data_IF_359770039380
#
_entry.id   IF_359770039380
#
_cell.length_a   1.000
_cell.length_b   1.000
_cell.length_c   1.000
_cell.angle_alpha   90.00
_cell.angle_beta   90.00
_cell.angle_gamma   90.00
#
_symmetry.space_group_name_H-M   'P 1'
#
loop_
_entity.id
_entity.type
_entity.pdbx_description
1 polymer ?
#
# COMPACT_ATOMS: atom_id res chain seq x y z
N UNK A 1 6.66 10.13 -12.47
CA UNK A 1 5.47 10.67 -12.09
C UNK A 1 4.62 10.72 -13.37
N UNK A 2 3.51 9.74 -13.30
CA UNK A 2 2.30 10.31 -14.29
C UNK A 2 1.65 10.91 -14.31
N UNK A 3 1.13 11.30 -12.72
CA UNK A 3 0.14 12.81 -12.50
C UNK A 3 0.30 12.98 -11.24
N UNK A 4 -0.18 13.95 -10.92
CA UNK A 4 -0.42 14.47 -9.37
C UNK A 4 -1.48 13.70 -8.80
N UNK A 5 -1.31 12.48 -8.22
CA UNK A 5 -2.19 12.10 -8.03
C UNK A 5 -1.65 10.75 -6.96
N UNK A 6 -2.16 10.41 -5.44
CA UNK A 6 -2.04 9.69 -4.13
C UNK A 6 -2.91 8.46 -4.32
N UNK A 7 -2.43 7.42 -4.34
CA UNK A 7 -3.54 6.12 -3.52
C UNK A 7 -2.98 5.46 -2.43
N UNK A 8 -3.91 5.55 -1.87
CA UNK A 8 -3.79 5.59 -0.31
C UNK A 8 -4.95 3.69 -0.18
N UNK A 9 -4.28 3.07 0.07
CA UNK A 9 -4.71 1.46 0.21
C UNK A 9 -4.49 0.79 1.95
N UNK A 10 -5.55 0.41 2.16
CA UNK A 10 -5.30 -0.29 3.98
C UNK A 10 -6.01 -1.57 2.94
N UNK A 11 -5.32 -2.62 3.65
CA UNK A 11 -5.57 -4.42 3.48
C UNK A 11 -5.96 -4.33 4.78
N UNK A 12 -7.09 -5.72 5.20
CA UNK A 12 -7.08 -6.50 6.15
C UNK A 12 -6.92 -7.80 5.63
N UNK A 13 -5.83 -8.37 5.47
CA UNK A 13 -5.38 -9.98 5.30
C UNK A 13 -5.44 -10.91 6.50
N UNK A 14 -6.63 -12.08 6.05
CA UNK A 14 -7.16 -13.03 7.14
C UNK A 14 -6.63 -14.21 6.86
N UNK A 15 -6.79 -14.89 7.40
CA UNK A 15 -6.14 -16.89 6.95
C UNK A 15 -5.27 -17.00 6.10
N UNK A 16 -4.16 -16.20 6.16
CA UNK A 16 -2.75 -16.40 5.98
C UNK A 16 -2.26 -17.40 5.71
N UNK A 17 -2.11 -18.00 4.66
CA UNK A 17 -1.82 -20.14 4.89
C UNK A 17 0.11 -20.07 5.17
N UNK A 18 0.74 -19.70 4.78
CA UNK A 18 2.30 -19.06 5.20
C UNK A 18 2.52 -18.65 6.77
N UNK A 19 1.53 -17.99 7.22
CA UNK A 19 1.20 -17.18 8.42
C UNK A 19 0.56 -18.37 9.48
N UNK A 20 0.34 -19.29 8.92
CA UNK A 20 -0.82 -20.65 9.73
C UNK A 20 -2.26 -20.09 10.06
N UNK A 21 -2.39 -19.75 9.17
CA UNK A 21 -3.99 -18.48 9.25
C UNK A 21 -3.90 -17.51 10.32
N UNK A 22 -2.86 -17.13 10.67
CA UNK A 22 -2.96 -15.86 10.94
C UNK A 22 -3.23 -14.55 10.12
N UNK A 23 -3.41 -13.21 10.65
CA UNK A 23 -3.88 -12.47 9.63
C UNK A 23 -3.08 -11.22 10.25
N UNK A 24 -2.57 -10.00 9.26
CA UNK A 24 -2.56 -9.11 9.39
C UNK A 24 -3.13 -7.45 9.03
N UNK A 25 -2.70 -6.66 8.90
CA UNK A 25 -2.73 -5.50 8.26
C UNK A 25 -1.97 -4.53 7.57
N UNK A 26 -2.51 -4.27 6.78
CA UNK A 26 -1.27 -3.33 5.99
C UNK A 26 -2.26 -1.73 5.26
N UNK A 27 -1.29 -0.71 5.57
CA UNK A 27 -1.66 0.71 4.94
C UNK A 27 -0.33 1.13 4.27
N UNK A 28 -0.51 1.69 3.15
CA UNK A 28 0.06 2.04 2.07
C UNK A 28 0.21 3.36 1.42
N UNK A 29 1.02 4.14 1.03
CA UNK A 29 0.83 5.13 0.04
C UNK A 29 1.71 5.57 -0.71
N UNK A 30 1.13 5.08 -1.99
CA UNK A 30 1.85 5.28 -3.38
C UNK A 30 1.30 6.49 -4.54
N UNK A 31 2.21 6.58 -5.91
CA UNK A 31 1.94 7.37 -6.76
C UNK A 31 2.04 7.03 -7.75
N UNK A 32 1.42 7.42 -8.75
CA UNK A 32 1.42 6.39 -10.30
C UNK A 32 2.55 7.03 -10.65
N UNK A 33 3.33 5.88 -11.17
CA UNK A 33 4.74 6.25 -11.63
C UNK A 33 5.05 5.45 -13.26
N UNK A 34 6.02 5.53 -14.09
CA UNK A 34 6.42 5.20 -15.06
C UNK A 34 7.85 4.86 -14.37
N UNK A 35 8.61 3.82 -15.28
CA UNK A 35 9.88 3.50 -15.24
C UNK A 35 10.36 3.09 -16.70
N UNK A 36 11.23 4.00 -17.08
CA UNK A 36 11.77 3.88 -18.59
C UNK A 36 13.08 3.80 -18.78
N UNK A 37 13.75 2.29 -18.56
CA UNK A 37 14.97 2.03 -18.56
C UNK A 37 15.19 1.33 -20.05
N UNK A 38 16.54 0.80 -19.76
CA UNK A 38 17.26 0.37 -21.14
C UNK A 38 16.68 -0.94 -21.58
N UNK A 39 15.72 -1.58 -20.59
CA UNK A 39 15.21 -3.04 -21.14
C UNK A 39 13.60 -2.97 -20.45
N UNK A 40 13.19 -2.15 -19.73
CA UNK A 40 12.11 -2.54 -19.26
C UNK A 40 11.56 -1.21 -19.11
N UNK A 41 9.90 -1.50 -19.28
CA UNK A 41 9.08 -0.19 -19.83
C UNK A 41 7.75 -0.37 -18.68
N UNK A 42 7.57 -0.01 -17.78
CA UNK A 42 6.35 -0.63 -16.93
C UNK A 42 5.81 0.77 -16.29
N UNK A 43 4.20 0.79 -16.30
CA UNK A 43 3.39 1.55 -15.60
C UNK A 43 2.81 1.24 -14.43
N UNK A 44 3.23 1.54 -13.23
CA UNK A 44 2.67 0.92 -12.17
C UNK A 44 2.51 2.17 -10.90
N UNK A 45 1.97 1.46 -9.75
CA UNK A 45 2.34 2.58 -8.43
C UNK A 45 4.19 2.06 -7.52
N UNK A 46 4.01 3.72 -7.46
CA UNK A 46 5.73 3.27 -6.41
C UNK A 46 5.29 3.75 -5.19
N UNK A 47 5.88 3.18 -4.74
CA UNK A 47 5.31 2.63 -2.68
C UNK A 47 6.21 3.74 -2.33
N UNK A 48 5.75 5.18 -1.39
CA UNK A 48 6.62 5.80 -0.65
C UNK A 48 6.28 4.93 0.75
N UNK A 49 5.32 4.45 1.25
CA UNK A 49 5.44 3.82 2.06
C UNK A 49 4.27 2.86 2.61
N UNK A 50 4.62 1.97 3.01
CA UNK A 50 3.81 0.38 3.22
C UNK A 50 4.20 0.16 4.67
N UNK A 51 2.96 0.32 5.67
CA UNK A 51 3.17 0.17 7.43
C UNK A 51 2.19 -1.16 7.39
N UNK A 52 2.84 -2.04 8.85
CA UNK A 52 1.57 -3.11 8.54
C UNK A 52 1.98 -3.50 9.92
N UNK A 53 1.49 -4.24 10.70
CA UNK A 53 1.29 -4.78 12.04
C UNK A 53 1.92 -6.15 12.31
N UNK A 54 2.37 -6.43 11.62
CA UNK A 54 3.12 -8.17 12.00
C UNK A 54 4.92 -7.41 10.91
N UNK A 55 5.64 -8.49 12.17
CA UNK A 55 7.06 -8.20 11.95
C UNK A 55 7.30 -9.39 10.67
N UNK A 56 6.74 -10.49 10.51
CA UNK A 56 6.90 -11.90 9.57
C UNK A 56 6.91 -10.87 7.76
N UNK A 57 5.92 -10.37 7.53
CA UNK A 57 5.91 -9.74 6.53
C UNK A 57 6.76 -8.80 5.89
N UNK A 58 7.27 -8.05 7.55
CA UNK A 58 7.88 -7.04 7.01
C UNK A 58 9.27 -7.22 7.15
N UNK A 59 9.99 -8.16 7.47
CA UNK A 59 11.28 -8.68 6.93
C UNK A 59 11.38 -8.97 5.97
N UNK A 60 10.42 -10.12 5.56
CA UNK A 60 10.73 -10.96 4.16
C UNK A 60 10.32 -9.85 2.85
N UNK A 61 9.35 -8.95 3.36
CA UNK A 61 9.63 -7.89 1.93
C UNK A 61 10.23 -6.75 1.81
N UNK A 62 10.52 -6.69 2.83
CA UNK A 62 11.66 -5.57 2.94
C UNK A 62 13.30 -6.29 2.03
N UNK A 63 13.36 -7.51 2.75
CA UNK A 63 14.59 -8.10 2.17
C UNK A 63 14.42 -8.81 0.84
N UNK A 64 13.34 -9.40 0.37
CA UNK A 64 13.22 -10.45 -0.46
C UNK A 64 12.78 -9.36 -1.89
N UNK A 65 11.94 -7.91 -1.72
CA UNK A 65 10.80 -7.85 -2.81
C UNK A 65 11.29 -6.05 -2.64
N UNK A 66 11.83 -5.58 -1.69
CA UNK A 66 12.53 -4.35 -2.10
C UNK A 66 11.59 -3.08 -1.16
N UNK A 67 10.30 -3.85 -1.10
CA UNK A 67 9.16 -3.11 -0.02
C UNK A 67 9.75 -2.25 1.05
N UNK A 68 9.01 -0.16 0.86
CA UNK A 68 9.47 0.09 2.52
C UNK A 68 8.42 0.14 3.40
N UNK A 69 8.54 -0.83 3.69
CA UNK A 69 7.94 -1.81 5.37
C UNK A 69 7.93 -1.09 6.53
N UNK A 70 7.18 -0.58 7.45
CA UNK A 70 7.46 -0.05 8.53
C UNK A 70 6.77 -0.57 9.31
N UNK A 71 6.97 -0.95 10.50
CA UNK A 71 5.96 -1.58 11.72
C UNK A 71 5.22 -0.16 12.00
N UNK A 72 3.34 -0.16 12.19
CA UNK A 72 2.71 0.36 13.00
C UNK A 72 1.86 -0.39 13.40
N UNK A 73 1.20 0.52 14.51
CA UNK A 73 -0.44 -0.16 14.92
C UNK A 73 -1.41 0.28 14.31
N UNK A 74 -2.34 -0.97 13.29
CA UNK A 74 -3.47 -0.67 12.56
C UNK A 74 -4.07 -1.81 12.72
N UNK A 75 -5.42 -1.51 13.84
CA UNK A 75 -5.96 -2.34 14.22
C UNK A 75 -7.15 -3.01 13.23
N UNK A 76 -8.18 -3.74 13.53
CA UNK A 76 -8.93 -4.41 12.60
C UNK A 76 -9.88 -3.43 12.30
N UNK A 77 -10.38 -2.95 10.89
CA UNK A 77 -11.42 -2.40 10.46
C UNK A 77 -12.31 -2.30 11.13
N UNK A 78 -13.34 -1.19 11.37
CA UNK A 78 -14.43 -0.76 12.01
C UNK A 78 -15.23 -0.26 11.08
N UNK A 79 -16.45 -0.79 11.05
CA UNK A 79 -17.36 -0.48 10.07
C UNK A 79 -19.13 0.26 11.11
N UNK A 80 -19.35 1.37 10.74
CA UNK A 80 -20.81 1.66 11.81
C UNK A 80 -21.42 2.66 10.77
N UNK A 81 -22.25 1.91 10.29
CA UNK A 81 -23.90 2.62 9.53
C UNK A 81 -22.97 2.79 7.87
N UNK A 82 -22.66 1.64 7.32
CA UNK A 82 -21.87 1.54 5.98
C UNK A 82 -20.66 2.48 6.04
N UNK A 83 -20.02 2.95 6.93
CA UNK A 83 -18.61 3.85 7.21
C UNK A 83 -17.66 2.92 7.67
N UNK A 84 -16.44 2.99 7.10
CA UNK A 84 -15.02 2.17 7.36
C UNK A 84 -14.23 3.59 7.82
N UNK A 85 -13.65 2.95 8.89
CA UNK A 85 -12.41 3.64 9.83
C UNK A 85 -11.09 2.42 9.81
N UNK A 86 -10.17 2.97 9.43
CA UNK A 86 -8.96 2.58 9.53
C UNK A 86 -7.89 3.76 10.30
N UNK A 87 -7.38 4.03 11.27
CA UNK A 87 -7.02 4.64 12.03
C UNK A 87 -4.94 3.87 12.19
N UNK A 88 -4.23 4.67 11.74
CA UNK A 88 -3.04 4.03 11.76
C UNK A 88 -2.15 5.07 12.81
N UNK A 89 -1.40 4.16 13.50
CA UNK A 89 -0.59 4.90 14.85
C UNK A 89 0.45 3.99 14.95
N UNK A 90 1.85 5.00 15.43
CA UNK A 90 2.72 4.21 15.36
C UNK A 90 2.77 4.68 17.48
N UNK A 91 3.49 3.79 17.85
CA UNK A 91 3.08 3.82 19.30
C UNK A 91 1.92 4.63 19.83
N UNK A 92 1.89 5.51 20.69
CA UNK A 92 0.42 5.92 21.39
C UNK A 92 0.04 6.97 20.10
N UNK A 93 0.38 7.52 18.89
CA UNK A 93 0.15 8.57 18.56
C UNK A 93 -0.51 8.03 17.08
N UNK A 94 -1.73 8.13 16.78
CA UNK A 94 -2.36 8.06 15.81
C UNK A 94 -1.89 9.46 14.43
N UNK A 95 -1.61 8.64 13.70
CA UNK A 95 -0.80 9.70 12.36
C UNK A 95 -1.48 10.01 11.45
N UNK A 96 -2.40 8.57 10.95
CA UNK A 96 -3.67 8.63 10.02
C UNK A 96 -4.85 8.36 10.18
N UNK A 97 -6.13 8.83 9.58
CA UNK A 97 -7.35 7.89 9.60
C UNK A 97 -8.09 7.97 8.10
N UNK A 98 -7.95 7.02 8.17
CA UNK A 98 -8.87 6.63 5.96
C UNK A 98 -10.34 6.51 7.01
N UNK A 99 -10.58 7.00 5.86
CA UNK A 99 -12.39 6.67 6.01
C UNK A 99 -13.14 6.12 4.37
N UNK A 100 -13.86 5.05 4.61
CA UNK A 100 -14.37 4.69 3.66
C UNK A 100 -15.71 4.96 3.64
N UNK A 101 -16.61 5.71 2.69
CA UNK A 101 -18.27 5.96 3.04
C UNK A 101 -18.86 5.18 2.04
N UNK A 102 -19.23 3.86 2.60
CA UNK A 102 -19.98 3.05 1.25
C UNK A 102 -21.59 3.49 1.04
N UNK A 103 -22.14 4.63 1.79
CA UNK A 103 -23.18 5.11 1.47
C UNK A 103 -23.29 6.20 0.26
N UNK A 104 -22.24 6.81 0.17
CA UNK A 104 -21.87 7.56 -1.00
C UNK A 104 -20.91 7.52 -2.26
N UNK A 105 -21.49 8.08 -3.43
CA UNK A 105 -21.30 7.54 -4.15
C UNK A 105 -19.20 8.30 -4.52
N UNK A 106 -18.56 7.09 -5.26
CA UNK A 106 -17.31 8.63 -5.69
C UNK A 106 -17.58 9.31 -6.58
N UNK A 107 -16.81 10.68 -6.20
CA UNK A 107 -17.25 12.14 -6.31
C UNK A 107 -16.74 12.02 -8.42
N UNK A 108 -15.98 11.32 -9.09
CA UNK A 108 -15.27 11.17 -9.93
C UNK A 108 -15.31 9.94 -10.04
N UNK A 109 -16.39 8.86 -10.52
CA UNK A 109 -16.17 7.37 -10.65
C UNK A 109 -15.58 7.28 -11.61
N UNK A 110 -15.36 7.33 -12.72
CA UNK A 110 -14.70 7.27 -14.22
C UNK A 110 -13.48 7.72 -14.30
N UNK A 111 -13.06 8.41 -13.68
CA UNK A 111 -11.41 8.99 -13.62
C UNK A 111 -10.85 8.14 -12.40
N UNK A 112 -11.48 7.77 -11.15
CA UNK A 112 -11.06 6.92 -10.16
C UNK A 112 -10.99 5.87 -10.76
N UNK A 113 -11.41 5.29 -11.75
CA UNK A 113 -11.20 3.72 -12.15
C UNK A 113 -10.34 4.11 -13.08
N UNK A 114 -10.25 4.87 -13.89
CA UNK A 114 -9.22 5.40 -14.69
C UNK A 114 -7.96 5.07 -14.01
N UNK A 115 -7.66 5.75 -13.14
CA UNK A 115 -6.26 5.53 -11.94
C UNK A 115 -6.08 4.45 -12.05
N UNK A 116 -7.03 3.46 -10.98
CA UNK A 116 -6.68 2.38 -10.64
C UNK A 116 -6.49 1.01 -11.58
N UNK A 117 -7.06 1.48 -13.10
CA UNK A 117 -6.68 0.27 -13.91
C UNK A 117 -5.47 0.29 -14.87
N UNK A 118 -4.96 1.85 -14.79
CA UNK A 118 -3.65 2.10 -15.23
C UNK A 118 -2.49 1.54 -14.91
N UNK A 119 -2.59 1.02 -13.63
CA UNK A 119 -1.18 0.15 -12.94
C UNK A 119 -1.36 -0.85 -13.56
N UNK A 120 -0.04 -1.17 -13.98
CA UNK A 120 0.66 -2.62 -13.45
C UNK A 120 0.80 -3.40 -13.03
N UNK A 121 0.94 -3.10 -11.74
CA UNK A 121 1.97 -3.49 -10.82
C UNK A 121 2.72 -2.72 -9.40
N UNK A 122 3.23 -3.04 -8.32
CA UNK A 122 3.74 -2.10 -7.77
C UNK A 122 5.34 -2.06 -7.88
N UNK A 123 5.57 -0.83 -8.15
CA UNK A 123 7.21 -0.31 -7.83
C UNK A 123 7.19 -0.02 -6.81
N UNK A 124 9.07 -0.23 -6.58
CA UNK A 124 9.81 -0.29 -4.76
C UNK A 124 11.36 -0.30 -5.45
N UNK A 125 12.08 0.40 -4.37
CA UNK A 125 13.52 0.37 -4.75
C UNK A 125 13.92 0.10 -3.68
N UNK A 126 14.99 -1.11 -4.25
CA UNK A 126 15.13 -2.10 -2.88
C UNK A 126 16.70 -1.50 -2.28
N UNK A 127 16.92 -1.04 -1.40
CA UNK A 127 17.95 -0.62 -0.37
C UNK A 127 18.18 -1.44 0.61
N UNK A 128 19.63 -2.21 0.58
CA UNK A 128 20.23 -2.31 2.02
C UNK A 128 21.05 -1.64 2.07
N UNK A 129 21.25 -0.79 3.62
CA UNK A 129 22.75 0.13 3.57
C UNK A 129 24.22 -1.26 3.29
N UNK A 130 25.30 -0.90 3.23
CA UNK A 130 26.77 -1.72 3.31
C UNK A 130 26.93 -1.45 4.51
N UNK A 131 27.58 -2.26 5.37
CA UNK A 131 28.27 -2.37 6.43
C UNK A 131 29.65 -2.08 6.76
N UNK A 132 29.64 -0.95 7.25
CA UNK A 132 31.21 -0.48 7.56
C UNK A 132 31.82 0.19 5.79
N UNK A 133 31.25 0.10 4.95
CA UNK A 133 31.45 1.06 3.58
C UNK A 133 30.07 1.85 3.46
N UNK A 134 30.36 2.86 2.80
CA UNK A 134 29.69 3.71 2.02
C UNK A 134 28.24 3.16 1.14
N UNK A 135 28.98 2.62 0.14
CA UNK A 135 28.19 1.22 -0.65
C UNK A 135 27.06 0.73 -0.31
N UNK A 136 26.20 0.82 -0.62
CA UNK A 136 25.03 0.16 -0.40
C UNK A 136 25.50 -1.47 -1.00
N UNK A 137 24.69 -2.34 -0.41
CA UNK A 137 24.97 -3.84 -0.71
C UNK A 137 23.83 -3.95 -1.35
N UNK A 138 22.83 -3.13 -1.87
CA UNK A 138 21.42 -3.44 -2.73
C UNK A 138 20.95 -2.23 -2.73
N UNK A 139 20.65 -1.76 -4.32
CA UNK A 139 20.40 -0.11 -4.67
C UNK A 139 20.10 -0.73 -5.96
N UNK A 140 18.90 -1.08 -5.86
CA UNK A 140 18.14 -1.16 -7.64
C UNK A 140 16.04 -0.87 -7.25
N UNK A 141 15.88 -0.40 -8.84
CA UNK A 141 14.27 -0.38 -8.42
C UNK A 141 13.58 -2.30 -8.65
N UNK A 142 12.56 -2.56 -8.30
CA UNK A 142 11.64 -3.06 -8.40
C UNK A 142 10.69 -3.60 -8.92
N UNK A 143 10.07 -4.36 -9.76
CA UNK A 143 8.63 -4.38 -10.26
C UNK A 143 8.34 -5.11 -9.59
N UNK A 144 7.15 -5.39 -9.16
CA UNK A 144 6.22 -6.46 -8.45
C UNK A 144 4.45 -6.33 -9.81
N UNK A 145 4.18 -7.61 -10.34
CA UNK A 145 3.40 -6.96 -11.37
C UNK A 145 2.21 -7.64 -10.49
N UNK A 146 0.86 -7.13 -11.05
CA UNK A 146 -0.23 -7.72 -10.55
C UNK A 146 -0.53 -9.15 -10.78
N UNK A 147 -0.73 -9.89 -9.31
CA UNK A 147 -1.07 -11.27 -9.38
C UNK A 147 -2.25 -11.58 -10.76
N UNK A 148 -2.19 -12.26 -11.42
CA UNK A 148 -2.68 -12.79 -12.45
C UNK A 148 -3.26 -14.10 -11.50
N UNK A 149 -4.50 -14.95 -11.81
CA UNK A 149 -5.03 -16.13 -11.23
C UNK A 149 -4.24 -16.84 -12.64
N UNK A 150 -3.52 -17.93 -12.48
CA UNK A 150 -3.32 -18.90 -13.00
C UNK A 150 -4.34 -19.79 -13.95
N UNK A 151 -4.91 -20.47 -14.96
CA UNK A 151 -6.04 -21.36 -15.58
C UNK A 151 -5.82 -22.22 -14.36
N UNK A 152 -5.17 -22.67 -14.18
CA UNK A 152 -4.69 -24.37 -12.89
C UNK A 152 -4.49 -23.97 -12.15
N UNK A 153 -5.07 -23.00 -11.67
CA UNK A 153 -5.48 -22.63 -9.71
C UNK A 153 -6.63 -23.10 -9.20
N UNK A 154 -6.15 -24.63 -8.47
CA UNK A 154 -7.41 -24.96 -7.97
C UNK A 154 -7.94 -24.45 -6.39
N UNK A 155 -6.64 -23.64 -6.06
CA UNK A 155 -7.33 -23.46 -4.74
C UNK A 155 -8.85 -22.62 -4.70
N UNK A 156 -9.92 -23.08 -3.64
CA UNK A 156 -10.81 -21.86 -3.81
C UNK A 156 -10.75 -20.65 -3.42
N UNK A 157 -11.33 -19.78 -4.58
CA UNK A 157 -11.80 -18.49 -4.47
C UNK A 157 -12.87 -17.35 -3.75
N UNK A 158 -13.25 -16.72 -3.01
CA UNK A 158 -14.28 -15.97 -2.83
C UNK A 158 -14.89 -15.22 -4.31
N UNK A 159 -15.83 -15.08 -4.47
CA UNK A 159 -16.74 -14.25 -5.16
C UNK A 159 -16.51 -12.51 -4.88
N UNK A 160 -14.97 -11.78 -5.88
CA UNK A 160 -14.87 -10.30 -6.06
C UNK A 160 -16.14 -9.72 -5.46
N UNK A 161 -15.86 -8.73 -4.49
CA UNK A 161 -17.04 -7.71 -4.06
C UNK A 161 -16.58 -6.29 -4.29
N UNK A 162 -16.80 -5.43 -4.70
CA UNK A 162 -16.63 -4.49 -5.21
C UNK A 162 -17.68 -3.12 -5.00
N UNK A 163 -17.49 -1.95 -4.15
CA UNK A 163 -18.39 -1.11 -4.13
C UNK A 163 -17.02 0.23 -4.43
N UNK A 164 -17.65 1.01 -5.21
CA UNK A 164 -17.15 2.00 -5.84
C UNK A 164 -18.08 3.45 -4.80
N UNK A 165 -16.93 3.81 -4.25
CA UNK A 165 -17.73 4.69 -2.74
C UNK A 165 -17.01 6.27 -2.92
N UNK A 166 -17.56 6.97 -1.77
CA UNK A 166 -16.55 7.96 -1.70
C UNK A 166 -15.28 8.11 0.11
N UNK A 167 -14.34 8.65 -0.21
CA UNK A 167 -13.59 8.35 1.15
C UNK A 167 -13.21 9.95 1.21
N UNK A 168 -12.30 9.44 2.87
CA UNK A 168 -11.67 10.66 2.95
C UNK A 168 -10.06 10.31 3.87
N UNK A 169 -9.47 10.80 3.84
CA UNK A 169 -8.12 10.81 4.86
C UNK A 169 -7.72 12.80 5.22
N UNK A 170 -7.38 11.93 7.04
CA UNK A 170 -7.26 12.82 7.72
C UNK A 170 -5.35 12.11 8.15
N UNK A 171 -4.34 13.15 8.11
CA UNK A 171 -2.99 13.51 8.47
C UNK A 171 -3.37 14.13 9.62
N UNK A 172 -2.60 13.70 10.65
CA UNK A 172 -2.06 14.41 12.16
C UNK A 172 -0.60 14.31 12.42
N UNK A 173 -0.03 15.59 12.18
CA UNK A 173 1.23 16.11 12.43
C UNK A 173 1.79 15.56 13.58
N UNK A 174 3.20 14.47 13.88
CA UNK A 174 3.42 13.99 14.84
C UNK A 174 4.61 15.11 15.16
N UNK A 175 5.25 15.15 16.19
CA UNK A 175 6.20 15.87 16.90
C UNK A 175 7.33 14.56 16.71
N UNK A 176 8.67 14.76 16.88
CA UNK A 176 9.64 13.25 17.26
C UNK A 176 9.05 12.77 18.57
N UNK A 177 8.66 13.08 19.63
CA UNK A 177 8.60 12.21 20.39
C UNK A 177 7.24 11.23 20.23
N UNK A 178 6.24 11.77 19.81
CA UNK A 178 5.27 11.19 19.15
C UNK A 178 5.26 10.29 18.64
N UNK A 179 6.28 9.89 17.72
CA UNK A 179 6.83 9.15 16.47
C UNK A 179 7.98 9.08 16.47
N UNK A 180 9.12 8.74 17.15
CA UNK A 180 10.32 8.45 16.93
C UNK A 180 10.76 7.91 15.74
N UNK A 181 11.84 8.04 15.22
CA UNK A 181 12.45 7.77 13.97
C UNK A 181 11.76 8.14 12.72
N UNK A 182 10.18 7.92 12.81
CA UNK A 182 9.50 7.96 11.23
C UNK A 182 8.68 9.62 11.68
N UNK A 183 8.60 10.24 12.36
CA UNK A 183 7.61 11.69 12.66
C UNK A 183 8.01 12.12 11.12
N UNK A 184 9.21 12.51 10.05
CA UNK A 184 9.30 13.13 9.34
C UNK A 184 8.28 12.43 7.73
N UNK A 185 8.07 10.97 8.05
CA UNK A 185 7.36 10.44 7.02
C UNK A 185 5.61 11.62 7.24
N UNK A 186 5.02 11.06 8.08
CA UNK A 186 3.63 11.68 8.84
C UNK A 186 3.87 13.32 8.82
N UNK A 187 4.79 14.12 9.08
CA UNK A 187 4.89 15.34 8.62
C UNK A 187 4.53 15.65 7.42
N UNK A 188 5.38 15.14 6.59
CA UNK A 188 5.01 15.11 4.99
C UNK A 188 3.95 14.76 4.65
N UNK A 189 3.39 13.70 4.73
CA UNK A 189 1.99 13.78 4.43
C UNK A 189 1.43 14.71 5.26
N UNK A 190 1.50 15.00 6.02
CA UNK A 190 0.31 16.13 6.85
C UNK A 190 0.73 17.49 6.20
N UNK A 191 1.38 17.71 5.48
CA UNK A 191 1.91 18.90 4.78
C UNK A 191 1.42 19.21 3.76
N UNK A 192 1.52 17.79 3.12
CA UNK A 192 0.87 17.61 1.34
C UNK A 192 -0.53 18.25 1.14
N UNK A 193 -0.57 19.34 0.50
CA UNK A 193 -2.00 19.89 0.25
C UNK A 193 -3.02 18.65 -0.49
N UNK A 194 -3.86 18.49 0.19
CA UNK A 194 -5.38 17.44 -0.67
C UNK A 194 -6.44 18.45 -1.21
N UNK A 195 -5.61 18.41 -2.44
CA UNK A 195 -7.12 19.22 -3.46
C UNK A 195 -8.50 18.85 -3.31
N UNK A 196 -8.48 17.50 -3.32
CA UNK A 196 -9.82 16.73 -4.16
C UNK A 196 -9.22 15.36 -3.59
N UNK A 197 -10.80 14.71 -3.43
CA UNK A 197 -10.48 13.31 -2.96
C UNK A 197 -11.50 12.98 -4.55
N UNK A 198 -11.11 11.84 -5.36
CA UNK A 198 -11.35 11.76 -6.65
C UNK A 198 -12.94 10.83 -6.43
N UNK A 199 -12.29 9.41 -5.40
CA UNK A 199 -13.36 8.18 -4.78
C UNK A 199 -12.67 7.72 -4.14
N UNK A 200 -13.03 6.25 -3.50
CA UNK A 200 -12.88 5.53 -2.96
C UNK A 200 -13.15 4.16 -3.12
N UNK A 201 -13.16 2.76 -3.16
CA UNK A 201 -13.22 1.14 -2.99
C UNK A 201 -13.11 0.73 -1.93
N UNK A 202 -14.46 -0.39 -1.66
CA UNK A 202 -13.84 -1.22 -0.86
C UNK A 202 -14.20 -2.75 -1.88
N UNK A 203 -13.15 -3.32 -1.34
CA UNK A 203 -13.19 -4.58 -2.37
C UNK A 203 -13.09 -5.53 -1.08
N UNK A 204 -13.86 -6.91 -1.33
CA UNK A 204 -13.55 -7.60 -0.86
C UNK A 204 -12.96 -9.01 -2.06
N UNK A 205 -12.10 -9.72 -1.57
CA UNK A 205 -11.61 -10.46 -2.20
C UNK A 205 -10.60 -11.82 -1.98
N UNK A 206 -10.14 -12.90 -2.54
CA UNK A 206 -9.56 -14.03 -2.44
C UNK A 206 -8.12 -13.50 -3.24
N UNK A 207 -6.73 -13.65 -3.04
CA UNK A 207 -5.55 -13.25 -3.75
C UNK A 207 -4.94 -14.63 -3.62
N UNK A 208 -3.65 -14.63 -3.96
CA UNK A 208 -2.92 -15.43 -3.96
C UNK A 208 -1.29 -14.34 -4.08
N UNK A 209 -0.49 -14.40 -2.76
CA UNK A 209 0.41 -13.35 -3.14
C UNK A 209 1.99 -14.34 -3.46
N UNK A 210 1.84 -14.00 -4.74
CA UNK A 210 2.40 -15.08 -5.45
C UNK A 210 3.65 -14.18 -6.31
N UNK A 211 4.72 -14.01 -5.63
CA UNK A 211 5.87 -12.77 -5.89
C UNK A 211 7.43 -13.36 -6.93
N UNK A 212 6.83 -14.57 -7.40
CA UNK A 212 8.06 -15.28 -8.36
C UNK A 212 8.07 -14.58 -9.59
N UNK A 213 7.03 -13.98 -9.99
CA UNK A 213 7.31 -13.00 -11.21
C UNK A 213 7.76 -11.27 -10.93
N UNK A 214 8.51 -11.18 -9.57
CA UNK A 214 8.71 -10.22 -9.42
C UNK A 214 10.44 -9.65 -10.28
N UNK A 215 11.00 -8.77 -10.58
CA UNK A 215 11.79 -8.46 -11.33
C UNK A 215 12.64 -7.01 -10.73
N UNK A 216 13.85 -7.05 -11.34
CA UNK A 216 14.51 -5.89 -10.77
C UNK A 216 14.48 -5.39 -12.42
N UNK A 217 14.47 -3.88 -11.92
CA UNK A 217 13.66 -3.15 -13.48
C UNK A 217 15.41 -2.68 -14.27
N UNK A 218 15.92 -2.58 -15.24
CA UNK A 218 16.97 -2.09 -15.98
C UNK A 218 16.76 -1.26 -17.10
#
# INVERSE_FOLDING_TARGET
LVEPVVTIMASQFEHIGWLAGNSYNIYQVSIPCSFDGDRDHVVGDFLLCLFENHCDPIVGGREGLGYTKIFCNIPNFKKLNGVWTVPTSSWDFTFSKLTVDTNKKAKDEARFLEILNRSQGKMNFKYVPGTGKAEPDSAYPVFNPKWKKPDDYQFPMMETKIVNCDGNIEWFRPNWEDMPTYAHLAQYMASAPVKSIIGAQLKYYSDACDFSHSIQLK
#
